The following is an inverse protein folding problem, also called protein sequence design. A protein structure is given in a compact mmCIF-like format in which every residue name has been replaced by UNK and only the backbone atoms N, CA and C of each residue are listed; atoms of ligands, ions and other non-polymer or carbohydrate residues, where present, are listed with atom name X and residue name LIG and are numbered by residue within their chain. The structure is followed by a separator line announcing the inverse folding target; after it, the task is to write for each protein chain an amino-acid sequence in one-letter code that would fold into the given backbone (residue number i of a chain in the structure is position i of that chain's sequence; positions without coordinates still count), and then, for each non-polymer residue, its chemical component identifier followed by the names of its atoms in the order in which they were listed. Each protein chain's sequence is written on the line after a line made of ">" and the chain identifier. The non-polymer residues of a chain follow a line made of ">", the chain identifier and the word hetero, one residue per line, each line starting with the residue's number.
data_IF_981444593060
#
_entry.id   IF_981444593060
#
_cell.length_a   1.000
_cell.length_b   1.000
_cell.length_c   1.000
_cell.angle_alpha   90.00
_cell.angle_beta   90.00
_cell.angle_gamma   90.00
#
_symmetry.space_group_name_H-M   'P 1'
#
loop_
_entity.id
_entity.type
_entity.pdbx_description
1 polymer ?
#
# COMPACT_ATOMS: atom_id res chain seq x y z
N UNK A 1 61.03 19.63 -52.27
CA UNK A 1 61.80 18.72 -51.10
C UNK A 1 60.26 18.65 -50.71
N UNK A 2 59.32 18.02 -50.73
CA UNK A 2 57.70 17.90 -49.70
C UNK A 2 57.73 17.57 -48.70
N UNK A 3 58.03 18.32 -47.74
CA UNK A 3 58.11 17.55 -46.12
C UNK A 3 56.50 16.94 -46.27
N UNK A 4 56.27 15.80 -45.53
CA UNK A 4 54.97 14.96 -45.48
C UNK A 4 54.57 15.35 -44.17
N UNK A 5 53.72 16.10 -43.49
CA UNK A 5 53.51 16.54 -42.08
C UNK A 5 52.25 15.35 -42.01
N UNK A 6 52.75 14.42 -41.10
CA UNK A 6 52.11 13.33 -40.40
C UNK A 6 50.93 13.88 -39.71
N UNK A 7 49.81 13.43 -39.80
CA UNK A 7 48.79 13.55 -38.73
C UNK A 7 48.29 12.09 -37.89
N UNK A 8 49.04 12.57 -37.05
CA UNK A 8 49.07 12.28 -35.56
C UNK A 8 47.84 12.64 -35.25
N UNK A 9 46.92 11.09 -35.15
CA UNK A 9 45.22 11.48 -35.02
C UNK A 9 45.39 10.99 -33.25
N UNK A 10 45.11 12.52 -32.86
CA UNK A 10 44.32 12.82 -31.51
C UNK A 10 43.60 11.84 -31.35
N UNK A 11 43.54 10.71 -31.02
CA UNK A 11 42.33 9.56 -29.62
C UNK A 11 42.00 10.53 -28.87
N UNK A 12 40.67 11.35 -28.88
CA UNK A 12 39.98 11.75 -27.58
C UNK A 12 39.39 10.96 -27.29
N UNK A 13 40.03 10.24 -26.57
CA UNK A 13 39.04 8.92 -25.19
C UNK A 13 38.36 10.02 -25.20
N UNK A 14 37.24 9.88 -25.67
CA UNK A 14 35.74 10.44 -24.85
C UNK A 14 35.25 9.34 -23.93
N UNK A 15 35.90 9.38 -22.44
CA UNK A 15 35.82 8.37 -21.60
C UNK A 15 33.97 8.87 -21.43
N UNK A 16 33.10 8.21 -22.47
CA UNK A 16 31.90 7.91 -21.68
C UNK A 16 31.71 7.24 -20.31
N UNK A 17 31.71 8.59 -19.22
CA UNK A 17 31.40 8.08 -17.71
C UNK A 17 29.83 7.82 -17.95
N UNK A 18 29.68 6.34 -18.46
CA UNK A 18 28.58 6.05 -18.52
C UNK A 18 28.41 5.53 -16.57
N UNK A 19 27.97 6.32 -16.50
CA UNK A 19 27.28 6.64 -14.82
C UNK A 19 26.17 5.10 -14.88
N UNK A 20 26.83 4.32 -14.61
CA UNK A 20 26.12 2.90 -14.66
C UNK A 20 25.12 3.71 -13.24
N UNK A 21 24.21 4.70 -13.38
CA UNK A 21 23.32 4.53 -12.52
C UNK A 21 22.99 2.89 -12.08
N UNK A 22 23.87 2.68 -11.13
CA UNK A 22 23.76 1.42 -9.82
C UNK A 22 22.22 1.33 -9.62
N UNK A 23 21.07 1.13 -10.07
CA UNK A 23 19.80 0.25 -9.57
C UNK A 23 20.52 -0.47 -8.37
N UNK A 24 20.34 -0.36 -7.58
CA UNK A 24 19.97 -0.62 -6.06
C UNK A 24 19.56 -2.08 -6.73
N UNK A 25 20.05 -3.13 -6.70
CA UNK A 25 20.09 -4.17 -7.03
C UNK A 25 18.62 -4.81 -6.12
N UNK A 26 17.34 -5.10 -6.50
CA UNK A 26 16.54 -5.69 -5.67
C UNK A 26 16.80 -7.19 -5.01
N UNK A 27 17.34 -7.10 -3.82
CA UNK A 27 17.53 -8.28 -3.25
C UNK A 27 16.54 -9.07 -2.62
N UNK A 28 16.22 -10.57 -2.57
CA UNK A 28 14.83 -10.64 -1.82
C UNK A 28 15.38 -11.81 -0.52
N UNK A 29 14.73 -11.49 0.31
CA UNK A 29 15.31 -12.80 1.28
C UNK A 29 13.65 -13.00 1.88
N UNK A 30 14.25 -14.56 2.99
CA UNK A 30 12.77 -15.02 3.01
C UNK A 30 12.89 -15.20 4.49
N UNK A 31 12.64 -14.61 5.48
CA UNK A 31 12.27 -14.79 6.75
C UNK A 31 11.37 -15.60 7.52
N UNK A 32 11.64 -16.58 8.45
CA UNK A 32 10.75 -17.26 8.67
C UNK A 32 9.57 -16.20 10.27
N UNK A 33 8.67 -15.78 9.99
CA UNK A 33 7.48 -15.15 10.81
C UNK A 33 6.18 -15.95 10.68
N UNK A 34 5.73 -15.58 11.61
CA UNK A 34 4.64 -16.50 12.11
C UNK A 34 4.52 -18.15 12.08
N UNK A 35 5.71 -18.83 11.78
CA UNK A 35 5.88 -20.05 11.88
C UNK A 35 5.81 -20.50 10.22
N UNK A 36 5.78 -19.72 9.75
CA UNK A 36 5.90 -19.98 7.81
C UNK A 36 7.11 -19.16 7.44
N UNK A 37 7.76 -19.41 6.30
CA UNK A 37 8.36 -18.73 5.26
C UNK A 37 7.83 -17.28 4.52
N UNK A 38 8.58 -16.06 4.74
CA UNK A 38 7.50 -15.00 4.17
C UNK A 38 8.92 -14.48 3.74
N UNK A 39 8.59 -13.60 2.54
CA UNK A 39 9.33 -12.95 1.67
C UNK A 39 9.62 -11.61 1.72
N UNK A 40 10.37 -11.02 1.65
CA UNK A 40 10.37 -9.83 1.79
C UNK A 40 11.57 -9.25 0.99
N UNK A 41 11.76 -8.23 0.12
CA UNK A 41 12.74 -7.36 -0.68
C UNK A 41 13.63 -6.04 -0.13
N UNK A 42 14.43 -5.94 -0.42
CA UNK A 42 15.36 -5.10 0.22
C UNK A 42 16.10 -3.99 -1.06
N UNK A 43 15.95 -2.76 -0.95
CA UNK A 43 16.63 -1.59 -1.87
C UNK A 43 17.22 -0.73 -1.17
N UNK A 44 18.48 -0.55 -1.11
CA UNK A 44 19.47 1.06 -0.13
C UNK A 44 20.10 0.15 0.33
N UNK A 45 21.21 1.22 0.84
CA UNK A 45 22.13 0.98 2.07
C UNK A 45 21.78 -0.22 3.55
N UNK A 46 22.06 -1.08 3.57
CA UNK A 46 21.78 -1.09 5.29
C UNK A 46 21.98 -0.58 6.09
N UNK A 47 22.72 0.77 6.26
CA UNK A 47 23.36 1.08 7.32
C UNK A 47 22.00 2.41 7.27
N UNK A 48 21.19 2.71 6.37
CA UNK A 48 20.42 3.55 6.08
C UNK A 48 19.24 3.10 6.97
N UNK A 49 17.99 4.43 7.68
CA UNK A 49 17.16 4.39 8.18
C UNK A 49 16.00 3.05 7.60
N UNK A 50 15.09 2.34 8.71
CA UNK A 50 14.47 1.08 7.62
C UNK A 50 12.78 2.05 7.43
N UNK A 51 12.54 1.77 6.27
CA UNK A 51 10.87 2.14 5.92
C UNK A 51 10.38 0.79 5.41
N UNK A 52 9.53 0.29 5.87
CA UNK A 52 8.65 -1.07 5.88
C UNK A 52 7.13 -0.66 4.77
N UNK A 53 7.00 -1.47 4.24
CA UNK A 53 5.65 -1.04 3.45
C UNK A 53 4.90 -2.36 3.54
N UNK A 54 4.24 -2.24 4.15
CA UNK A 54 2.19 -3.10 4.60
C UNK A 54 1.57 -2.46 2.80
N UNK A 55 1.47 -3.94 2.03
CA UNK A 55 0.52 -3.61 1.34
C UNK A 55 -1.07 -3.61 1.34
N UNK A 56 -1.84 -3.32 0.37
CA UNK A 56 -3.09 -3.31 0.79
C UNK A 56 -3.93 -4.49 0.44
N UNK A 57 -5.17 -4.44 -0.61
CA UNK A 57 -5.83 -5.75 -0.68
C UNK A 57 -6.92 -6.17 0.27
N UNK A 58 -6.69 -7.12 1.50
CA UNK A 58 -5.68 -7.69 1.47
C UNK A 58 -5.22 -9.06 0.36
N UNK A 59 -3.50 -9.10 0.20
CA UNK A 59 -3.23 -10.24 -0.63
C UNK A 59 -2.85 -9.36 -1.83
N UNK A 60 -2.71 -8.22 -2.05
CA UNK A 60 -2.40 -7.72 -3.03
C UNK A 60 -0.68 -7.31 -3.13
N UNK A 61 0.29 -8.06 -3.11
CA UNK A 61 1.46 -7.86 -3.17
C UNK A 61 1.62 -6.44 -4.11
N UNK A 62 2.77 -5.79 -3.68
CA UNK A 62 3.02 -3.97 -4.30
C UNK A 62 4.82 -4.74 -4.88
N UNK A 63 5.36 -5.70 -4.53
CA UNK A 63 6.48 -6.04 -5.28
C UNK A 63 7.16 -5.60 -6.65
N UNK A 64 6.18 -6.38 -7.67
CA UNK A 64 6.41 -5.67 -8.55
C UNK A 64 6.79 -4.47 -9.41
N UNK A 65 5.85 -3.43 -8.50
CA UNK A 65 5.62 -2.00 -8.43
C UNK A 65 6.54 -1.01 -7.93
N UNK A 66 7.38 -1.97 -6.91
CA UNK A 66 8.15 -1.10 -5.84
C UNK A 66 8.96 0.11 -6.57
N UNK A 67 9.58 -0.25 -7.25
CA UNK A 67 10.62 0.95 -7.98
C UNK A 67 9.54 2.19 -8.42
N UNK A 68 8.02 1.92 -8.58
CA UNK A 68 7.85 2.90 -9.13
C UNK A 68 7.28 4.35 -8.12
N UNK A 69 7.72 3.66 -6.61
CA UNK A 69 7.28 4.71 -5.63
C UNK A 69 8.38 4.49 -4.31
N UNK A 70 9.23 3.95 -4.55
CA UNK A 70 10.61 3.95 -3.49
C UNK A 70 11.69 4.15 -4.43
N UNK A 71 12.11 4.37 -5.91
CA UNK A 71 13.41 4.45 -6.61
C UNK A 71 13.87 5.56 -5.84
N UNK A 72 13.70 6.85 -5.60
CA UNK A 72 14.14 7.93 -4.83
C UNK A 72 14.64 7.29 -3.42
N UNK A 73 13.69 6.66 -2.97
CA UNK A 73 13.03 6.87 -1.17
C UNK A 73 14.69 5.94 -0.83
N UNK A 74 15.39 4.60 -1.46
CA UNK A 74 16.18 4.06 -1.26
C UNK A 74 17.44 4.63 -1.56
N UNK A 75 17.88 5.63 -1.48
CA UNK A 75 18.95 6.58 -1.22
C UNK A 75 18.89 7.47 0.04
N UNK A 76 17.53 7.44 1.05
CA UNK A 76 17.46 7.80 1.95
C UNK A 76 16.99 6.74 3.42
N UNK A 77 16.81 5.96 2.86
CA UNK A 77 16.07 4.34 3.76
C UNK A 77 16.35 3.25 3.06
N UNK A 78 16.97 2.19 4.02
CA UNK A 78 16.84 0.32 3.74
C UNK A 78 15.39 0.76 3.47
N UNK A 79 14.73 0.69 2.01
CA UNK A 79 13.58 0.27 1.84
C UNK A 79 13.29 -1.16 1.37
N UNK A 80 12.05 -1.41 2.36
CA UNK A 80 11.60 -3.10 2.21
C UNK A 80 10.39 -3.01 2.22
N UNK A 81 10.19 -4.29 0.76
CA UNK A 81 8.71 -4.34 0.94
C UNK A 81 8.20 -5.67 1.03
N UNK A 82 7.17 -6.55 1.46
CA UNK A 82 7.23 -7.81 2.47
C UNK A 82 5.53 -8.06 1.17
N UNK A 83 5.53 -8.98 1.11
CA UNK A 83 4.88 -10.21 0.56
C UNK A 83 4.21 -10.63 1.72
N UNK A 84 3.13 -10.40 2.24
CA UNK A 84 1.84 -11.14 3.56
C UNK A 84 1.81 -12.90 3.59
N UNK A 85 1.70 -13.05 4.66
CA UNK A 85 0.71 -14.32 4.38
C UNK A 85 0.22 -14.33 3.28
N UNK A 86 0.00 -15.54 2.49
CA UNK A 86 -0.58 -15.69 1.46
C UNK A 86 -1.04 -14.77 0.48
N UNK A 87 -0.16 -13.80 0.23
CA UNK A 87 0.62 -12.96 -0.77
C UNK A 87 1.38 -12.92 -1.71
N UNK A 88 1.59 -12.77 -2.99
CA UNK A 88 2.67 -12.42 -3.82
C UNK A 88 3.71 -13.96 -3.92
N UNK A 89 5.18 -13.95 -3.62
CA UNK A 89 6.01 -14.92 -3.55
C UNK A 89 5.79 -15.83 -2.22
N UNK A 90 5.54 -15.20 -1.04
CA UNK A 90 5.33 -16.14 0.28
C UNK A 90 4.04 -17.05 -0.03
N UNK A 91 2.99 -16.48 -1.24
CA UNK A 91 2.09 -17.86 -1.17
C UNK A 91 2.84 -18.47 -1.96
N UNK A 92 3.42 -18.45 -2.96
CA UNK A 92 4.10 -19.13 -3.79
C UNK A 92 5.08 -20.05 -3.08
N UNK A 93 5.89 -19.87 -1.93
CA UNK A 93 6.45 -20.51 -1.41
C UNK A 93 5.81 -21.72 -0.13
N UNK A 94 4.96 -21.22 0.16
CA UNK A 94 3.92 -22.08 1.28
C UNK A 94 2.72 -21.16 1.19
N UNK A 95 1.52 -21.80 1.51
CA UNK A 95 0.20 -21.21 1.29
C UNK A 95 0.34 -21.57 3.35
N UNK A 96 -0.89 -20.61 3.95
CA UNK A 96 -1.23 -20.20 5.29
C UNK A 96 -1.70 -21.96 6.02
N UNK A 97 -0.97 -22.48 6.90
CA UNK A 97 -1.57 -23.63 7.30
C UNK A 97 -2.67 -23.53 8.14
N UNK A 98 -3.12 -22.07 8.65
CA UNK A 98 -4.23 -21.73 9.03
C UNK A 98 -5.16 -21.04 8.72
N UNK A 99 -6.26 -20.71 9.00
CA UNK A 99 -7.21 -19.49 8.70
C UNK A 99 -6.53 -18.36 8.52
N UNK A 100 -6.84 -16.99 7.64
CA UNK A 100 -5.94 -15.89 8.06
C UNK A 100 -7.11 -15.05 8.90
N UNK A 101 -6.55 -14.28 9.46
CA UNK A 101 -7.11 -13.69 10.70
C UNK A 101 -6.30 -12.30 10.65
N UNK A 102 -7.17 -11.24 10.99
CA UNK A 102 -6.51 -9.82 11.11
C UNK A 102 -5.46 -9.81 12.09
N UNK A 103 -5.81 -10.34 13.39
CA UNK A 103 -4.97 -11.14 14.88
C UNK A 103 -3.45 -12.07 13.94
N UNK A 104 -3.29 -12.68 13.10
CA UNK A 104 -2.79 -13.66 12.78
C UNK A 104 -1.71 -12.69 12.27
N UNK A 105 -1.82 -11.83 11.27
CA UNK A 105 -1.02 -10.93 10.44
C UNK A 105 -1.01 -9.62 10.98
N UNK A 106 -1.63 -9.20 12.02
CA UNK A 106 -1.03 -8.28 13.22
C UNK A 106 0.38 -8.56 14.09
N UNK A 107 -0.17 -10.08 14.24
CA UNK A 107 1.19 -10.73 14.79
C UNK A 107 2.73 -10.82 14.06
N UNK A 108 2.14 -11.38 12.54
CA UNK A 108 3.32 -11.49 11.68
C UNK A 108 3.51 -10.32 11.68
N UNK A 109 3.53 -8.86 11.85
CA UNK A 109 3.74 -7.79 11.25
C UNK A 109 4.47 -7.44 12.33
N UNK A 110 3.97 -7.58 13.51
CA UNK A 110 4.97 -7.08 14.89
C UNK A 110 6.15 -8.53 14.85
N UNK A 111 6.24 -9.44 14.80
CA UNK A 111 7.42 -10.40 14.53
C UNK A 111 7.98 -9.74 13.34
N UNK A 112 8.01 -9.93 12.48
CA UNK A 112 8.48 -9.09 11.16
C UNK A 112 9.18 -8.10 11.65
N UNK A 113 8.44 -6.65 11.59
CA UNK A 113 9.24 -5.74 12.48
C UNK A 113 10.47 -5.91 13.67
N UNK A 114 10.05 -6.83 14.61
CA UNK A 114 11.00 -6.75 15.71
C UNK A 114 12.64 -7.79 14.93
N UNK A 115 12.43 -8.56 13.67
CA UNK A 115 13.38 -9.67 13.33
C UNK A 115 14.22 -8.59 12.11
N UNK A 116 13.93 -7.44 11.30
CA UNK A 116 14.07 -6.30 10.48
C UNK A 116 14.82 -5.13 11.48
N UNK A 117 14.50 -5.03 12.82
CA UNK A 117 14.77 -4.00 13.56
C UNK A 117 16.90 -4.85 14.54
N UNK A 118 16.18 -6.43 14.49
CA UNK A 118 17.39 -6.89 15.34
C UNK A 118 18.37 -7.31 13.87
N UNK A 119 18.12 -7.85 12.58
CA UNK A 119 18.71 -8.26 11.70
C UNK A 119 19.73 -6.30 11.35
N UNK A 120 19.62 -5.24 11.47
CA UNK A 120 19.81 -4.34 11.20
C UNK A 120 20.17 -3.46 12.35
N UNK A 121 20.37 -3.87 13.16
CA UNK A 121 20.91 -3.23 14.15
C UNK A 121 19.96 -1.62 14.52
N UNK A 122 18.51 -1.69 14.32
CA UNK A 122 17.57 -0.82 14.68
C UNK A 122 17.10 -0.40 15.92
N UNK A 123 16.72 0.69 16.33
CA UNK A 123 15.70 0.76 17.14
C UNK A 123 14.30 1.15 16.75
N UNK A 124 13.86 1.32 15.65
CA UNK A 124 12.62 2.54 15.04
C UNK A 124 12.65 1.80 13.88
N UNK A 125 11.31 2.07 13.33
CA UNK A 125 11.32 1.93 11.79
C UNK A 125 10.25 3.50 11.50
N UNK A 126 10.60 3.54 10.34
CA UNK A 126 9.30 4.57 9.07
C UNK A 126 8.54 3.06 8.78
N UNK A 127 7.09 3.14 9.15
CA UNK A 127 6.03 2.09 8.94
C UNK A 127 4.67 2.73 7.63
N UNK A 128 4.95 1.96 6.37
CA UNK A 128 3.76 2.78 5.72
C UNK A 128 3.08 1.13 5.19
N UNK A 129 1.91 2.32 6.09
CA UNK A 129 0.49 0.93 5.17
C UNK A 129 -0.41 1.37 4.32
N UNK A 130 -1.18 0.59 3.27
CA UNK A 130 -1.39 1.05 2.44
C UNK A 130 -2.92 0.57 2.44
N UNK A 131 -4.36 1.18 2.13
CA UNK A 131 -5.27 0.51 2.12
C UNK A 131 -5.24 -0.86 3.40
N UNK A 132 -5.50 -1.87 2.77
CA UNK A 132 -5.66 -2.91 4.47
C UNK A 132 -4.45 -2.99 4.87
N UNK A 133 -3.23 -2.58 4.51
CA UNK A 133 -1.89 -2.58 5.15
C UNK A 133 -2.05 -1.25 6.53
N UNK A 134 -3.25 -0.41 5.79
CA UNK A 134 -3.26 0.31 7.50
C UNK A 134 -3.79 -0.12 8.76
N UNK A 135 -4.77 -0.97 8.35
CA UNK A 135 -5.33 -2.26 9.55
C UNK A 135 -3.79 -2.88 10.56
N UNK A 136 -2.95 -2.89 9.64
CA UNK A 136 -2.01 -3.47 10.54
C UNK A 136 -1.55 -2.14 11.12
N UNK A 137 -1.22 -1.26 10.11
CA UNK A 137 -0.14 -0.55 10.87
C UNK A 137 -0.81 0.26 12.23
N UNK A 138 -2.36 0.63 12.04
CA UNK A 138 -3.10 1.26 12.94
C UNK A 138 -2.44 0.69 14.20
N UNK A 139 -2.70 -0.68 13.94
CA UNK A 139 -2.22 -2.03 15.17
C UNK A 139 -1.10 -1.51 15.86
N UNK A 140 0.34 -1.52 15.06
CA UNK A 140 1.04 -1.28 15.58
C UNK A 140 1.62 -0.16 15.91
N UNK A 141 0.78 1.20 15.53
CA UNK A 141 0.56 2.17 16.56
C UNK A 141 0.10 2.21 17.10
N UNK A 142 -1.29 1.64 17.78
CA UNK A 142 -1.74 1.15 18.77
C UNK A 142 -0.68 0.73 19.96
N UNK A 143 -0.72 -0.57 19.48
CA UNK A 143 0.08 -1.69 20.87
C UNK A 143 1.84 -1.34 20.88
N UNK A 144 2.90 -0.65 19.72
CA UNK A 144 3.61 -0.86 19.53
C UNK A 144 4.84 0.45 19.06
N UNK A 145 4.19 1.62 19.85
CA UNK A 145 4.64 3.22 19.02
C UNK A 145 5.98 3.21 19.40
N UNK A 146 6.01 2.71 20.29
CA UNK A 146 7.90 2.75 20.82
C UNK A 146 9.17 2.09 19.60
N UNK A 147 8.41 1.25 18.58
CA UNK A 147 9.07 0.56 17.30
C UNK A 147 9.29 1.71 16.40
N UNK A 148 8.23 2.71 16.45
CA UNK A 148 7.99 3.48 15.47
C UNK A 148 8.67 4.68 15.27
N UNK A 149 9.31 5.22 14.18
CA UNK A 149 9.66 6.61 13.93
C UNK A 149 8.28 7.52 13.77
N UNK A 150 7.74 6.81 13.09
CA UNK A 150 6.16 7.54 12.39
C UNK A 150 5.50 6.35 11.42
N UNK A 151 4.06 6.48 11.77
CA UNK A 151 3.26 5.70 10.90
C UNK A 151 2.60 6.92 9.34
N UNK A 152 3.04 6.01 8.29
CA UNK A 152 2.29 6.97 7.45
C UNK A 152 1.52 5.66 6.28
N UNK A 153 -0.11 6.46 6.61
CA UNK A 153 -0.77 5.95 6.49
C UNK A 153 -1.42 6.33 5.16
N UNK A 154 -1.22 5.35 4.20
CA UNK A 154 -2.13 5.41 2.72
C UNK A 154 -3.44 5.06 2.50
N UNK A 155 -4.45 6.10 1.96
CA UNK A 155 -5.57 5.45 1.69
C UNK A 155 -6.26 4.49 2.69
N UNK A 156 -6.30 5.03 3.88
CA UNK A 156 -6.19 4.40 5.12
C UNK A 156 -7.60 3.74 5.61
N UNK A 157 -8.13 2.27 6.39
CA UNK A 157 -9.26 1.66 6.66
C UNK A 157 -9.40 2.34 7.76
N UNK A 158 -10.52 3.31 7.74
CA UNK A 158 -11.15 3.54 8.86
C UNK A 158 -12.58 3.02 9.88
N UNK A 159 -13.42 3.55 8.87
CA UNK A 159 -15.02 2.95 9.19
C UNK A 159 -15.63 2.25 7.52
N UNK A 160 -14.70 1.29 7.76
CA UNK A 160 -15.17 0.80 6.22
C UNK A 160 -16.63 0.14 5.58
N UNK A 161 -16.98 -0.64 6.79
CA UNK A 161 -18.16 -0.99 6.27
C UNK A 161 -19.22 0.69 5.83
N UNK A 162 -18.83 1.96 6.56
CA UNK A 162 -19.69 3.09 5.94
C UNK A 162 -18.72 3.39 4.74
N UNK A 163 -17.59 2.81 4.68
CA UNK A 163 -17.30 3.17 3.11
C UNK A 163 -17.47 2.83 2.20
N UNK A 164 -17.46 1.42 2.07
CA UNK A 164 -18.69 0.41 1.45
C UNK A 164 -20.03 0.77 1.06
N UNK A 165 -20.89 1.45 2.32
CA UNK A 165 -22.33 1.61 2.00
C UNK A 165 -22.39 2.80 1.44
N UNK A 166 -21.63 4.21 1.66
CA UNK A 166 -21.46 5.13 1.11
C UNK A 166 -21.07 5.10 -0.82
N UNK A 167 -19.91 3.63 -0.54
CA UNK A 167 -19.93 3.46 -2.27
C UNK A 167 -21.02 3.17 -3.30
N UNK A 168 -21.85 2.10 -2.50
CA UNK A 168 -22.96 1.32 -2.91
C UNK A 168 -23.91 2.24 -3.10
N UNK A 169 -24.35 3.31 -2.53
CA UNK A 169 -25.45 3.82 -2.78
C UNK A 169 -25.11 4.99 -3.33
N UNK A 170 -23.43 5.56 -4.10
CA UNK A 170 -23.66 6.26 -5.14
C UNK A 170 -23.80 5.29 -6.26
N UNK A 171 -23.27 4.21 -6.74
CA UNK A 171 -23.11 3.49 -7.53
C UNK A 171 -24.46 3.25 -7.84
N UNK A 172 -25.23 2.91 -7.01
CA UNK A 172 -27.01 2.65 -7.02
C UNK A 172 -27.72 4.17 -7.63
N UNK A 173 -27.84 4.93 -7.17
CA UNK A 173 -27.86 6.64 -7.54
C UNK A 173 -26.97 6.71 -9.08
N UNK A 174 -26.08 6.39 -9.69
CA UNK A 174 -25.51 6.89 -10.75
C UNK A 174 -26.12 5.48 -12.00
N UNK A 175 -26.70 4.49 -11.48
CA UNK A 175 -27.31 2.95 -12.17
C UNK A 175 -28.51 3.63 -12.66
N UNK A 176 -28.82 4.21 -11.62
CA UNK A 176 -30.57 4.98 -11.43
C UNK A 176 -30.51 6.13 -12.46
N UNK A 177 -29.73 6.77 -12.94
CA UNK A 177 -29.62 8.35 -13.37
C UNK A 177 -29.13 7.94 -14.76
N UNK A 178 -28.20 6.91 -14.82
CA UNK A 178 -28.26 6.52 -16.18
C UNK A 178 -29.31 5.85 -16.71
N UNK A 179 -30.22 5.26 -16.47
CA UNK A 179 -31.24 4.60 -17.15
C UNK A 179 -30.09 2.74 -16.90
N UNK A 180 -29.38 2.32 -16.23
CA UNK A 180 -28.62 1.16 -16.29
C UNK A 180 -29.76 0.02 -15.90
N UNK A 181 -30.73 -0.78 -16.06
CA UNK A 181 -30.86 -1.86 -15.94
C UNK A 181 -30.10 -2.67 -15.12
N UNK A 182 -29.09 -3.10 -15.95
CA UNK A 182 -28.20 -4.17 -15.54
C UNK A 182 -27.51 -3.99 -13.94
N UNK A 183 -27.18 -2.37 -13.77
CA UNK A 183 -26.04 -2.16 -12.81
C UNK A 183 -27.32 -2.00 -11.59
N UNK A 184 -28.35 -1.50 -11.68
CA UNK A 184 -29.55 -1.67 -11.11
C UNK A 184 -30.10 -3.06 -10.18
N UNK A 185 -30.71 -3.88 -11.32
CA UNK A 185 -30.29 -5.52 -10.64
C UNK A 185 -29.32 -5.88 -10.02
N UNK A 186 -28.01 -5.66 -10.53
CA UNK A 186 -27.17 -6.48 -9.60
C UNK A 186 -26.56 -6.07 -8.76
N UNK A 187 -26.62 -4.20 -8.13
CA UNK A 187 -26.33 -3.53 -6.61
C UNK A 187 -27.19 -3.51 -6.17
N UNK A 188 -28.26 -4.09 -6.45
CA UNK A 188 -29.85 -4.06 -5.94
C UNK A 188 -29.49 -5.63 -4.43
N UNK A 189 -28.62 -6.57 -5.41
CA UNK A 189 -28.56 -7.85 -4.62
C UNK A 189 -27.18 -7.88 -3.59
N UNK A 190 -26.79 -6.78 -3.66
CA UNK A 190 -25.12 -6.63 -2.53
C UNK A 190 -25.37 -5.82 -1.65
N UNK A 191 -25.02 -6.74 -0.20
CA UNK A 191 -25.07 -6.33 1.31
C UNK A 191 -23.70 -6.22 1.66
N UNK A 192 -23.84 -5.20 2.48
CA UNK A 192 -22.25 -5.07 3.34
C UNK A 192 -22.53 -5.68 4.79
N UNK A 193 -21.79 -6.13 5.22
CA UNK A 193 -20.69 -7.12 5.02
C UNK A 193 -21.24 -8.13 3.50
N UNK A 194 -20.34 -8.54 2.56
CA UNK A 194 -20.19 -9.12 1.64
C UNK A 194 -20.84 -10.38 2.06
N UNK A 195 -21.98 -11.07 1.25
CA UNK A 195 -22.45 -12.25 1.41
C UNK A 195 -21.67 -13.58 0.59
N UNK A 196 -21.11 -13.07 -0.43
CA UNK A 196 -20.02 -14.09 -1.29
C UNK A 196 -19.47 -13.35 -2.71
N UNK A 197 -19.02 -13.83 -3.23
CA UNK A 197 -18.02 -13.38 -4.31
C UNK A 197 -18.41 -12.55 -5.78
N UNK A 198 -19.72 -12.89 -5.56
CA UNK A 198 -20.82 -12.42 -6.59
C UNK A 198 -21.21 -10.97 -6.19
N UNK A 199 -21.57 -10.57 -4.82
CA UNK A 199 -21.98 -9.22 -4.26
C UNK A 199 -20.45 -8.49 -4.30
N UNK A 200 -19.39 -8.88 -3.93
CA UNK A 200 -18.19 -8.13 -4.28
C UNK A 200 -17.98 -8.14 -5.55
N UNK A 201 -17.80 -8.82 -6.53
CA UNK A 201 -18.04 -8.71 -7.82
C UNK A 201 -18.66 -7.36 -8.85
N UNK A 202 -19.99 -7.41 -8.02
CA UNK A 202 -20.70 -6.60 -9.03
C UNK A 202 -20.58 -5.37 -8.20
N UNK A 203 -20.16 -4.77 -6.81
CA UNK A 203 -19.32 -3.52 -6.17
C UNK A 203 -18.53 -3.00 -7.18
N UNK A 204 -17.26 -4.06 -7.11
CA UNK A 204 -16.31 -4.04 -8.14
C UNK A 204 -16.34 -3.41 -9.69
N UNK A 205 -16.95 -3.88 -10.08
CA UNK A 205 -17.27 -3.72 -11.86
C UNK A 205 -17.92 -2.80 -11.59
N UNK A 206 -19.17 -2.47 -11.11
CA UNK A 206 -19.40 -1.26 -11.42
C UNK A 206 -18.96 0.19 -10.46
N UNK A 207 -17.99 -0.12 -9.57
CA UNK A 207 -17.07 0.70 -9.20
C UNK A 207 -16.14 1.36 -10.17
N UNK A 208 -15.58 0.16 -10.92
CA UNK A 208 -14.75 0.35 -12.23
C UNK A 208 -15.39 0.90 -13.12
N UNK A 209 -16.55 0.85 -13.67
CA UNK A 209 -16.76 1.79 -14.46
C UNK A 209 -17.56 3.00 -14.44
N UNK A 210 -17.65 2.98 -13.23
CA UNK A 210 -18.17 4.42 -12.51
C UNK A 210 -16.91 5.79 -12.94
N UNK A 211 -16.00 4.97 -12.66
CA UNK A 211 -14.59 5.89 -12.33
C UNK A 211 -14.13 5.70 -13.91
N UNK A 212 -15.22 4.92 -14.63
CA UNK A 212 -15.14 5.42 -16.49
C UNK A 212 -13.86 4.18 -16.82
N UNK A 213 -13.66 3.33 -16.63
CA UNK A 213 -12.99 2.35 -17.46
C UNK A 213 -14.50 1.63 -17.94
N UNK A 214 -14.08 1.27 -19.11
CA UNK A 214 -14.69 0.60 -19.93
C UNK A 214 -14.58 -1.14 -19.47
N UNK A 215 -14.79 -1.75 -19.36
CA UNK A 215 -14.73 -3.18 -19.45
C UNK A 215 -14.80 -3.88 -20.65
N UNK A 216 -14.04 -4.74 -20.96
CA UNK A 216 -14.66 -5.72 -22.03
C UNK A 216 -15.21 -7.17 -21.41
N UNK A 217 -16.19 -7.71 -22.65
CA UNK A 217 -15.89 -9.30 -22.10
C UNK A 217 -14.66 -9.66 -21.58
N UNK A 218 -13.92 -10.19 -21.61
CA UNK A 218 -12.65 -10.63 -21.59
C UNK A 218 -12.17 -9.69 -20.28
N UNK A 219 -12.16 -8.65 -19.97
CA UNK A 219 -12.15 -8.11 -18.47
C UNK A 219 -13.15 -8.15 -17.62
N UNK A 220 -14.24 -8.55 -17.60
CA UNK A 220 -15.20 -9.02 -17.04
C UNK A 220 -15.07 -10.73 -16.49
N UNK A 221 -14.69 -11.54 -17.59
CA UNK A 221 -14.08 -12.65 -17.09
C UNK A 221 -12.88 -12.96 -16.38
N UNK A 222 -11.99 -12.10 -16.44
CA UNK A 222 -10.66 -11.55 -15.94
C UNK A 222 -11.28 -11.27 -14.45
N UNK A 223 -12.15 -9.91 -14.09
CA UNK A 223 -12.90 -9.48 -12.91
C UNK A 223 -13.10 -10.90 -11.95
N UNK A 224 -13.87 -11.47 -12.56
CA UNK A 224 -14.69 -12.33 -12.03
C UNK A 224 -13.68 -13.34 -11.21
N UNK A 225 -13.24 -14.12 -12.28
CA UNK A 225 -12.23 -15.03 -11.80
C UNK A 225 -10.88 -14.48 -10.95
N UNK A 226 -10.46 -13.52 -11.27
CA UNK A 226 -10.01 -12.38 -9.68
C UNK A 226 -11.04 -12.55 -8.45
N UNK A 227 -12.06 -11.73 -8.80
CA UNK A 227 -12.94 -11.34 -7.19
C UNK A 227 -13.16 -13.35 -6.40
N UNK A 228 -13.46 -14.27 -7.24
CA UNK A 228 -13.74 -15.21 -6.89
C UNK A 228 -12.44 -15.67 -6.13
N UNK A 229 -11.29 -16.26 -7.18
CA UNK A 229 -10.31 -16.70 -6.45
C UNK A 229 -9.83 -15.84 -4.89
N UNK A 230 -9.53 -14.39 -4.94
CA UNK A 230 -9.41 -13.69 -3.86
C UNK A 230 -10.38 -13.80 -2.72
N UNK A 231 -12.20 -14.18 -2.89
CA UNK A 231 -13.02 -14.61 -1.68
C UNK A 231 -12.84 -15.25 -1.20
N UNK A 232 -11.90 -16.90 -2.29
CA UNK A 232 -11.83 -17.50 -1.07
C UNK A 232 -10.97 -17.47 0.14
N UNK A 233 -10.16 -16.91 -0.37
CA UNK A 233 -9.00 -16.39 0.85
C UNK A 233 -9.19 -15.71 1.65
N UNK A 234 -9.86 -14.50 1.13
CA UNK A 234 -9.77 -13.14 2.10
C UNK A 234 -10.97 -12.91 2.13
N UNK A 235 -12.00 -13.07 1.58
CA UNK A 235 -13.36 -12.56 1.84
C UNK A 235 -13.99 -12.71 3.61
N UNK A 236 -13.39 -13.55 4.25
CA UNK A 236 -14.01 -13.85 5.94
C UNK A 236 -12.92 -12.75 6.51
N UNK A 237 -11.84 -12.71 6.04
CA UNK A 237 -10.79 -11.56 6.67
C UNK A 237 -11.30 -9.94 6.51
N UNK A 238 -11.48 -9.68 4.86
CA UNK A 238 -12.35 -8.78 4.67
C UNK A 238 -13.69 -8.49 5.72
N UNK A 239 -14.74 -9.15 5.56
CA UNK A 239 -15.32 -8.48 6.02
C UNK A 239 -15.61 -8.71 8.13
N UNK A 240 -14.66 -9.03 8.81
CA UNK A 240 -14.11 -8.68 9.70
C UNK A 240 -13.62 -7.39 9.96
N UNK A 241 -12.52 -7.26 8.68
CA UNK A 241 -11.74 -5.60 8.71
C UNK A 241 -13.34 -4.80 8.31
N UNK A 242 -14.60 -4.82 8.22
CA UNK A 242 -15.55 -4.08 7.41
C UNK A 242 -15.85 -3.72 9.15
N UNK A 243 -16.19 -4.47 10.30
CA UNK A 243 -16.55 -4.36 11.20
C UNK A 243 -15.80 -2.96 12.23
N UNK A 244 -14.56 -2.41 11.82
CA UNK A 244 -13.89 -1.83 12.42
C UNK A 244 -14.15 -0.53 12.00
N UNK A 245 -14.36 0.25 13.25
CA UNK A 245 -14.41 1.57 13.19
C UNK A 245 -13.50 2.58 13.98
N UNK A 246 -12.58 2.92 13.98
CA UNK A 246 -11.41 3.75 14.21
C UNK A 246 -11.77 4.92 15.16
N UNK A 247 -12.93 5.48 14.82
CA UNK A 247 -13.44 7.10 15.86
C UNK A 247 -13.55 5.98 17.03
N UNK A 248 -13.98 4.86 17.52
CA UNK A 248 -14.40 4.06 18.66
C UNK A 248 -13.10 3.43 19.61
N UNK A 249 -12.51 2.31 18.42
CA UNK A 249 -11.29 1.81 18.51
C UNK A 249 -10.09 2.26 18.94
N UNK A 250 -9.54 3.44 18.24
CA UNK A 250 -8.52 4.26 18.30
C UNK A 250 -8.67 5.90 18.21
N UNK A 251 -8.78 5.97 19.31
CA UNK A 251 -8.87 7.60 19.54
C UNK A 251 -7.91 8.80 19.70
N UNK A 252 -6.38 7.93 19.82
CA UNK A 252 -5.34 8.25 20.40
C UNK A 252 -4.40 7.38 19.84
N UNK A 253 -2.96 7.74 19.10
CA UNK A 253 -1.75 7.28 18.77
C UNK A 253 -0.92 8.32 19.47
N UNK A 254 0.16 7.36 19.77
CA UNK A 254 1.56 7.66 20.77
C UNK A 254 2.79 7.81 19.77
N UNK A 255 2.82 7.33 18.44
CA UNK A 255 4.08 7.51 17.74
C UNK A 255 2.90 8.99 15.88
N UNK A 256 4.44 10.07 15.82
CA UNK A 256 4.04 10.55 14.76
C UNK A 256 3.06 9.66 13.73
N UNK A 257 1.74 10.52 13.05
CA UNK A 257 1.54 9.93 12.26
C UNK A 257 0.84 10.75 10.56
N UNK A 258 0.73 10.10 10.03
CA UNK A 258 0.93 11.03 8.75
C UNK A 258 0.05 10.52 7.66
N UNK A 259 -1.19 11.36 7.37
CA UNK A 259 -2.32 10.88 6.11
C UNK A 259 -1.98 11.01 4.50
N UNK A 260 -2.08 10.23 4.16
CA UNK A 260 -1.60 10.48 2.40
C UNK A 260 -3.20 10.13 1.40
N UNK A 261 -4.31 10.87 1.47
CA UNK A 261 -5.33 11.05 0.82
C UNK A 261 -5.66 11.48 -0.45
N UNK A 262 -6.29 10.69 -1.53
CA UNK A 262 -6.59 10.56 -2.56
C UNK A 262 -7.76 11.41 -2.28
N UNK A 263 -8.29 12.45 -3.30
CA UNK A 263 -9.66 13.17 -2.99
C UNK A 263 -11.15 12.65 -3.80
N UNK A 264 -10.14 11.38 -4.84
CA UNK A 264 -11.26 10.73 -5.45
C UNK A 264 -11.54 9.72 -4.95
N UNK A 265 -10.91 9.12 -3.83
CA UNK A 265 -10.83 8.12 -3.22
C UNK A 265 -12.15 7.30 -2.25
N UNK A 266 -12.86 6.47 -3.15
CA UNK A 266 -14.20 5.85 -3.58
C UNK A 266 -14.51 4.53 -2.58
N UNK A 267 -13.14 3.92 -2.12
CA UNK A 267 -12.80 2.35 -1.58
C UNK A 267 -12.68 2.84 -0.22
N UNK A 268 -11.87 3.92 0.23
CA UNK A 268 -11.68 4.24 1.89
C UNK A 268 -12.18 5.57 1.47
N UNK A 269 -13.20 5.69 1.71
CA UNK A 269 -13.60 7.01 1.51
C UNK A 269 -12.67 8.22 1.81
N UNK A 270 -12.92 9.24 1.15
CA UNK A 270 -11.87 10.28 1.47
C UNK A 270 -12.52 11.36 2.90
N UNK A 271 -14.07 11.43 2.74
CA UNK A 271 -14.34 12.11 3.84
C UNK A 271 -13.96 11.91 5.16
N UNK A 272 -14.20 10.18 5.05
CA UNK A 272 -14.49 9.64 6.59
C UNK A 272 -13.00 9.44 6.81
N UNK A 273 -11.75 9.15 6.08
CA UNK A 273 -10.16 9.06 6.30
C UNK A 273 -9.96 10.86 6.89
N UNK A 274 -10.39 11.62 6.22
CA UNK A 274 -10.15 13.19 6.71
C UNK A 274 -11.16 13.76 8.08
N UNK A 275 -11.97 12.98 8.24
CA UNK A 275 -12.99 13.20 9.48
C UNK A 275 -12.08 12.77 10.77
N UNK A 276 -11.69 11.35 10.20
CA UNK A 276 -10.60 10.56 11.68
C UNK A 276 -9.77 11.44 11.74
N UNK A 277 -8.70 11.84 10.56
CA UNK A 277 -7.74 12.51 10.72
C UNK A 277 -8.07 13.75 11.68
N UNK A 278 -8.89 14.27 11.55
CA UNK A 278 -9.32 15.76 12.63
C UNK A 278 -9.72 15.02 14.17
N UNK A 279 -10.14 14.50 14.19
CA UNK A 279 -10.74 13.54 15.54
C UNK A 279 -9.56 13.10 16.04
N UNK A 280 -8.47 12.09 15.20
CA UNK A 280 -7.28 11.26 15.98
C UNK A 280 -6.22 12.26 17.15
N UNK A 281 -5.77 11.87 18.26
CA UNK A 281 -5.07 12.56 18.88
C UNK A 281 -3.43 11.96 18.40
N UNK A 282 -2.44 12.57 18.26
CA UNK A 282 -1.45 12.09 17.91
C UNK A 282 -0.02 12.91 18.52
N UNK A 283 1.13 12.50 19.24
CA UNK A 283 2.36 13.79 19.24
C UNK A 283 2.36 14.62 17.98
N UNK A 284 2.72 14.07 16.93
CA UNK A 284 2.57 15.06 15.71
C UNK A 284 1.73 13.86 14.50
N UNK A 285 1.15 14.63 14.07
CA UNK A 285 0.04 14.39 12.84
C UNK A 285 0.48 15.57 11.43
N UNK A 286 -0.22 15.34 10.05
CA UNK A 286 0.04 15.92 8.97
C UNK A 286 -1.18 15.46 8.38
N UNK A 287 -1.51 15.95 7.31
CA UNK A 287 -2.25 15.19 6.10
C UNK A 287 -2.08 15.84 4.76
N UNK A 288 -1.54 15.14 3.94
CA UNK A 288 -1.41 15.61 2.41
C UNK A 288 -2.72 14.85 1.51
N UNK A 289 -3.18 15.88 0.61
CA UNK A 289 -4.08 15.90 0.14
C UNK A 289 -3.96 15.63 -1.12
N UNK A 290 -4.11 14.79 -1.92
CA UNK A 290 -4.00 14.52 -3.80
C UNK A 290 -5.38 14.49 -4.20
N UNK A 291 -5.48 16.01 -5.17
CA UNK A 291 -6.62 16.39 -5.92
C UNK A 291 -7.02 15.67 -6.90
N UNK A 292 -6.47 15.10 -7.95
CA UNK A 292 -6.79 14.20 -8.60
C UNK A 292 -6.23 12.46 -8.46
N UNK A 293 -5.79 12.14 -7.25
CA UNK A 293 -5.55 10.51 -6.67
C UNK A 293 -6.77 9.83 -6.90
N UNK A 294 -7.00 9.00 -6.64
CA UNK A 294 -7.96 8.32 -6.27
C UNK A 294 -7.60 7.27 -5.35
N UNK A 295 -7.69 6.06 -5.05
CA UNK A 295 -7.66 4.93 -3.61
C UNK A 295 -5.61 4.62 -4.49
N UNK A 296 -4.81 4.67 -5.40
CA UNK A 296 -4.01 4.25 -5.44
C UNK A 296 -2.96 5.45 -5.25
N UNK A 297 -2.76 6.21 -4.30
CA UNK A 297 -2.19 7.49 -3.99
C UNK A 297 -0.71 7.17 -3.99
N UNK A 298 -0.26 6.14 -3.43
CA UNK A 298 1.10 5.67 -3.46
C UNK A 298 1.79 5.69 -5.11
N UNK A 299 1.09 4.83 -6.06
CA UNK A 299 1.37 5.05 -7.30
C UNK A 299 1.15 6.02 -8.54
N UNK A 300 -0.20 6.77 -8.06
CA UNK A 300 -0.69 7.60 -8.57
C UNK A 300 0.09 9.07 -8.84
N UNK A 301 0.61 8.82 -7.71
CA UNK A 301 1.29 10.51 -6.72
C UNK A 301 2.66 10.10 -6.58
N UNK A 302 3.30 8.93 -7.50
CA UNK A 302 4.60 8.27 -7.13
C UNK A 302 5.59 9.57 -6.52
N UNK A 303 6.20 10.21 -7.28
CA UNK A 303 7.03 11.19 -7.72
C UNK A 303 7.11 12.01 -5.74
N UNK A 304 5.73 12.55 -5.96
CA UNK A 304 5.31 14.06 -5.28
C UNK A 304 5.27 13.14 -3.49
N UNK A 305 4.74 12.15 -3.66
CA UNK A 305 4.73 11.07 -2.35
C UNK A 305 5.85 11.61 -2.02
N UNK A 306 7.00 10.72 -2.81
CA UNK A 306 8.70 10.00 -2.39
C UNK A 306 9.14 11.64 -1.79
N UNK A 307 8.75 12.57 -2.77
CA UNK A 307 9.40 13.98 -2.30
C UNK A 307 8.55 14.73 -1.06
N UNK A 308 7.52 14.69 -0.24
CA UNK A 308 6.85 14.61 1.01
C UNK A 308 7.79 14.07 1.63
N UNK A 309 7.48 12.44 2.05
CA UNK A 309 8.51 11.29 2.59
C UNK A 309 9.81 12.04 2.93
N UNK A 310 10.50 12.48 2.32
CA UNK A 310 12.01 12.75 2.48
C UNK A 310 11.97 14.42 3.03
N UNK A 311 11.18 15.11 2.16
CA UNK A 311 11.44 16.58 2.63
C UNK A 311 10.93 16.97 4.23
N UNK A 312 8.92 16.77 4.11
CA UNK A 312 8.57 16.99 4.77
C UNK A 312 8.36 15.78 6.27
N UNK A 313 8.77 14.62 6.33
CA UNK A 313 8.43 13.79 7.28
C UNK A 313 9.79 13.21 7.61
N UNK A 314 11.10 12.37 6.97
CA UNK A 314 12.06 12.30 7.35
C UNK A 314 13.29 13.42 8.02
N UNK A 315 13.47 14.22 6.67
CA UNK A 315 14.53 14.98 7.24
C UNK A 315 13.84 16.29 8.46
N UNK A 316 12.47 16.63 8.78
CA UNK A 316 11.78 17.14 9.85
C UNK A 316 11.84 16.22 11.01
N UNK A 317 11.90 15.06 11.14
CA UNK A 317 11.84 14.15 12.52
C UNK A 317 13.36 13.44 12.86
N UNK A 318 14.18 13.88 11.96
CA UNK A 318 15.60 13.62 11.81
C UNK A 318 16.57 15.21 12.53
N UNK A 319 15.93 15.92 12.47
CA UNK A 319 16.52 17.19 13.28
C UNK A 319 15.86 17.83 14.47
N UNK A 320 15.06 16.89 15.27
CA UNK A 320 14.49 16.63 16.52
C UNK A 320 14.96 15.99 17.58
#
# INVERSE_FOLDING_TARGET
>A
MKTKISVVSVFIIVLLSITLRSQAQLSYDTLSVGNIKQVVSYSGSKDLPIILFLHGGPGSSRMKQADLFSNVLQKHFLVIQWDQRDAGRTLALNKSPVPLTVNLMENDTYELIRLLLKKFNRKKIYLVGESFGTVLGFKMAEKHPELLNAFLAFSPVVEQGKSEQILLEKLKLDAKEKGNDQAQKELATVKIPYGNYEQLGYAKKWMLAYDGYKLSADDLVALNEYVKNWSETWLPTWNKALGHNLFTELPKINCPVYFFLGKKDLQTNFGIAKEYFEFLKAPKKDIFIFENAGHSVLTEEAEQVQKIIINDIFNKLDKQ
#
